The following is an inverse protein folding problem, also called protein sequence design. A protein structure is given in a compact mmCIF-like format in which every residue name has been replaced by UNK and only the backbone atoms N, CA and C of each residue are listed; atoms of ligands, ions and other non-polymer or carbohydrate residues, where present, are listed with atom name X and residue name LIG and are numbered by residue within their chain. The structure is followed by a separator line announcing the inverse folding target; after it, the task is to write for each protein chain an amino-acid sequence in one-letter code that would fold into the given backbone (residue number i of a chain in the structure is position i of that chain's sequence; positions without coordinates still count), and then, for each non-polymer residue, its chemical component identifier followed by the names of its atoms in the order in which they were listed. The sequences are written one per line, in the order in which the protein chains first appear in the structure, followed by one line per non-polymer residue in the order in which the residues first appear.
data_IF_983228679994
#
_entry.id   IF_983228679994
#
_cell.length_a   1.000
_cell.length_b   1.000
_cell.length_c   1.000
_cell.angle_alpha   90.00
_cell.angle_beta   90.00
_cell.angle_gamma   90.00
#
_symmetry.space_group_name_H-M   'P 1'
#
loop_
_entity.id
_entity.type
_entity.pdbx_description
1 polymer ?
#
# COMPACT_ATOMS: atom_id res chain seq x y z
N UNK A 1 3.23 -16.21 -14.23
CA UNK A 1 4.05 -16.90 -14.10
C UNK A 1 5.19 -15.36 -13.47
N UNK A 2 6.18 -15.82 -13.26
CA UNK A 2 6.61 -14.91 -11.40
C UNK A 2 7.38 -13.68 -12.52
N UNK A 3 7.74 -14.00 -13.56
CA UNK A 3 8.29 -12.67 -14.86
C UNK A 3 7.07 -11.79 -15.14
N UNK A 4 6.69 -12.29 -15.27
CA UNK A 4 5.11 -10.60 -15.23
C UNK A 4 4.98 -10.67 -14.70
N UNK A 5 4.47 -10.95 -13.42
CA UNK A 5 3.93 -9.97 -11.90
C UNK A 5 5.39 -9.11 -11.58
N UNK A 6 6.62 -9.19 -11.81
CA UNK A 6 7.33 -8.62 -11.67
C UNK A 6 7.65 -7.74 -12.56
N UNK A 7 7.44 -7.14 -13.38
CA UNK A 7 7.12 -6.78 -14.50
C UNK A 7 6.77 -5.47 -14.33
N UNK A 8 5.41 -6.31 -13.84
CA UNK A 8 4.37 -4.95 -13.52
C UNK A 8 4.30 -4.56 -12.70
N UNK A 9 5.35 -4.70 -11.49
CA UNK A 9 5.39 -4.12 -10.82
C UNK A 9 6.84 -3.27 -10.95
N UNK A 10 7.17 -3.06 -11.70
CA UNK A 10 8.76 -2.63 -11.92
C UNK A 10 7.77 -1.43 -12.87
N UNK A 11 6.97 -2.09 -13.98
CA UNK A 11 6.68 -1.12 -14.57
C UNK A 11 5.66 0.41 -13.76
N UNK A 12 4.91 -0.09 -12.76
CA UNK A 12 4.36 0.93 -11.98
C UNK A 12 5.38 1.95 -11.31
N UNK A 13 6.13 1.24 -10.73
CA UNK A 13 7.67 2.40 -10.32
C UNK A 13 8.35 3.00 -11.24
N UNK A 14 8.55 2.32 -11.88
CA UNK A 14 9.17 2.91 -12.80
C UNK A 14 8.58 4.28 -13.80
N UNK A 15 6.95 4.11 -14.18
CA UNK A 15 6.35 5.25 -14.49
C UNK A 15 5.96 6.39 -13.60
N UNK A 16 6.59 5.87 -12.35
CA UNK A 16 6.82 7.21 -11.39
C UNK A 16 5.71 8.02 -11.04
N UNK A 17 4.28 7.02 -11.49
CA UNK A 17 3.19 7.64 -10.68
C UNK A 17 2.87 6.84 -9.88
N UNK A 18 2.65 7.76 -8.83
CA UNK A 18 2.67 7.33 -7.19
C UNK A 18 1.08 6.59 -7.11
N UNK A 19 1.27 5.40 -7.07
CA UNK A 19 -0.26 4.61 -7.04
C UNK A 19 -1.19 4.84 -5.93
N UNK A 20 -1.92 4.98 -5.62
CA UNK A 20 -2.07 5.69 -4.23
C UNK A 20 -3.54 3.86 -4.36
N UNK A 21 -2.81 3.48 -3.04
CA UNK A 21 -3.57 2.23 -2.61
C UNK A 21 -4.81 2.85 -1.79
N UNK A 22 -5.94 2.04 -1.68
CA UNK A 22 -6.79 1.95 -0.65
C UNK A 22 -6.48 0.94 0.25
N UNK A 23 -7.32 0.69 1.23
CA UNK A 23 -7.36 0.13 2.18
C UNK A 23 -7.58 -1.41 1.85
N UNK A 24 -8.32 -1.87 0.64
CA UNK A 24 -8.79 -3.36 0.48
C UNK A 24 -7.58 -3.43 -0.22
N UNK A 25 -6.95 -2.38 -1.32
CA UNK A 25 -5.68 -2.87 -2.10
C UNK A 25 -4.64 -3.50 -0.94
N UNK A 26 -4.24 -2.52 0.58
CA UNK A 26 -3.16 -2.60 0.99
C UNK A 26 -3.33 -3.91 2.04
N UNK A 27 -4.44 -4.38 2.20
CA UNK A 27 -5.30 -5.86 2.82
C UNK A 27 -4.77 -6.58 2.02
N UNK A 28 -4.84 -6.87 0.81
CA UNK A 28 -4.30 -7.73 -0.32
C UNK A 28 -3.27 -8.01 -0.59
N UNK A 29 -2.69 -6.76 -0.51
CA UNK A 29 -1.15 -6.99 -0.54
C UNK A 29 0.02 -7.25 0.73
N UNK A 30 -0.59 -6.73 1.61
CA UNK A 30 0.25 -7.64 2.90
C UNK A 30 -0.14 -8.64 3.47
N UNK A 31 -1.70 -8.89 3.45
CA UNK A 31 -2.19 -10.31 3.71
C UNK A 31 -2.35 -9.72 4.85
N UNK A 32 -2.65 -8.73 5.66
CA UNK A 32 -2.94 -8.22 7.13
C UNK A 32 -4.50 -7.82 7.10
N UNK A 33 -5.60 -7.75 7.62
CA UNK A 33 -6.93 -8.04 7.72
C UNK A 33 -6.96 -5.77 7.76
N UNK A 34 -8.36 -5.87 7.71
CA UNK A 34 -8.69 -5.04 7.39
C UNK A 34 -8.54 -3.97 9.06
N UNK A 35 -9.30 -4.36 9.68
CA UNK A 35 -8.77 -4.03 11.03
C UNK A 35 -7.33 -3.48 11.37
N UNK A 36 -6.47 -4.35 11.19
CA UNK A 36 -5.20 -4.16 11.50
C UNK A 36 -4.52 -2.91 10.47
N UNK A 37 -4.81 -2.99 9.65
CA UNK A 37 -4.69 -1.65 8.76
C UNK A 37 -5.37 -0.04 9.08
N UNK A 38 -5.88 -0.72 9.59
CA UNK A 38 -7.23 0.70 10.05
C UNK A 38 -6.52 1.37 10.94
N UNK A 39 -6.15 0.38 12.27
CA UNK A 39 -5.80 0.55 13.46
C UNK A 39 -4.24 1.32 12.81
N UNK A 40 -3.75 0.47 12.45
CA UNK A 40 -2.07 1.34 11.82
C UNK A 40 -2.48 2.65 11.43
N UNK A 41 -3.14 3.67 10.77
CA UNK A 41 -3.13 4.31 10.06
C UNK A 41 -3.71 5.31 11.17
N UNK A 42 -5.02 4.87 11.84
CA UNK A 42 -5.50 5.71 13.35
C UNK A 42 -4.27 5.95 14.07
N UNK A 43 -3.14 4.86 14.31
CA UNK A 43 -2.06 5.16 15.57
C UNK A 43 -1.36 6.04 14.82
N UNK A 44 -1.04 5.65 13.25
CA UNK A 44 -0.05 6.73 12.74
C UNK A 44 1.18 5.41 12.36
N UNK A 45 1.05 4.34 12.77
CA UNK A 45 1.91 3.65 12.37
C UNK A 45 2.32 3.37 10.60
N UNK A 46 1.22 3.27 10.35
CA UNK A 46 1.08 3.07 8.66
C UNK A 46 0.88 4.70 7.95
N UNK A 47 1.50 5.57 7.46
CA UNK A 47 0.99 6.53 6.68
C UNK A 47 -0.05 6.45 5.99
N UNK A 48 -1.06 7.45 5.78
CA UNK A 48 -1.93 7.35 4.76
C UNK A 48 -2.45 8.84 5.02
N UNK A 49 -3.01 9.15 3.55
CA UNK A 49 -4.11 10.22 3.72
C UNK A 49 -5.41 10.21 3.39
N UNK A 50 -5.85 10.73 4.41
CA UNK A 50 -7.81 10.44 4.54
C UNK A 50 -8.30 11.92 3.70
N UNK A 51 -8.88 11.80 2.36
CA UNK A 51 -9.42 12.27 2.08
C UNK A 51 -11.23 12.22 1.45
N UNK A 52 -12.31 11.75 2.56
CA UNK A 52 -12.45 11.23 2.49
C UNK A 52 -12.76 9.46 2.60
N UNK A 53 -11.78 8.85 2.54
CA UNK A 53 -11.14 7.84 2.19
C UNK A 53 -9.60 7.63 2.11
N UNK A 54 -9.29 6.59 3.07
CA UNK A 54 -7.37 6.56 3.22
C UNK A 54 -7.05 6.05 1.75
N UNK A 55 -6.11 6.80 1.72
CA UNK A 55 -5.18 6.66 0.35
C UNK A 55 -3.38 6.46 1.37
N UNK A 56 -3.42 5.51 0.97
CA UNK A 56 -2.01 5.12 0.99
C UNK A 56 -1.21 5.12 -0.42
N UNK A 57 0.10 5.71 -0.15
CA UNK A 57 0.90 5.43 -1.05
C UNK A 57 1.99 3.99 -1.20
N UNK A 58 2.12 3.70 -1.98
CA UNK A 58 2.57 2.03 -2.32
C UNK A 58 4.10 2.32 -1.30
N UNK A 59 4.57 3.26 -1.21
CA UNK A 59 6.11 3.62 -0.81
C UNK A 59 6.23 3.74 1.20
N UNK A 60 4.58 3.94 1.27
CA UNK A 60 4.38 3.96 2.78
C UNK A 60 4.14 2.82 2.92
N UNK A 61 3.50 1.74 2.36
CA UNK A 61 3.30 0.37 2.46
C UNK A 61 4.86 -0.23 2.74
N UNK A 62 5.44 0.01 1.43
CA UNK A 62 6.57 -0.83 1.62
C UNK A 62 7.78 -0.39 3.12
N UNK A 63 7.75 0.46 3.83
CA UNK A 63 8.56 1.12 4.42
C UNK A 63 7.53 0.50 5.60
N UNK A 64 6.45 -0.11 6.08
CA UNK A 64 5.57 -0.45 7.16
C UNK A 64 6.05 -1.72 7.13
N UNK A 65 5.68 -2.15 5.96
CA UNK A 65 6.13 -3.83 6.06
C UNK A 65 7.50 -4.04 6.43
N UNK A 66 8.61 -3.35 5.91
CA UNK A 66 10.04 -3.23 5.95
C UNK A 66 10.64 -3.05 7.57
N UNK A 67 9.75 -2.16 7.98
CA UNK A 67 10.50 -1.56 9.45
C UNK A 67 10.34 -2.31 10.81
#
# INVERSE_FOLDING_TARGET
MERQLVNEIKQIVENNIPRWLSVKDVVRISGLSESHIRRALWSGELKGNKKGKWLIKSQWLEKYLTS
#
